data_IF_528424623747
#
_entry.id   IF_528424623747
#
_cell.length_a   1.000
_cell.length_b   1.000
_cell.length_c   1.000
_cell.angle_alpha   90.00
_cell.angle_beta   90.00
_cell.angle_gamma   90.00
#
_symmetry.space_group_name_H-M   'P 1'
#
loop_
_entity.id
_entity.type
_entity.pdbx_description
1 polymer ?
#
# COMPACT_ATOMS: atom_id res chain seq x y z
N UNK A 1 -58.84 -44.69 -4.48
CA UNK A 1 -60.66 -44.79 -3.59
C UNK A 1 -61.09 -43.41 -4.48
N UNK A 2 -61.59 -43.40 -5.35
CA UNK A 2 -63.21 -43.21 -5.54
C UNK A 2 -63.07 -41.55 -5.15
N UNK A 3 -63.15 -40.72 -6.75
CA UNK A 3 -64.40 -40.56 -7.24
C UNK A 3 -65.41 -39.47 -6.94
N UNK A 4 -65.70 -38.55 -7.25
CA UNK A 4 -67.03 -38.18 -8.02
C UNK A 4 -66.62 -36.74 -8.42
N UNK A 5 -67.05 -36.68 -9.87
CA UNK A 5 -67.77 -36.04 -10.68
C UNK A 5 -69.29 -34.92 -10.70
N UNK A 6 -69.53 -33.82 -10.39
CA UNK A 6 -70.98 -33.42 -10.97
C UNK A 6 -71.03 -31.81 -11.94
N UNK A 7 -71.71 -32.75 -12.87
CA UNK A 7 -71.56 -31.84 -13.97
C UNK A 7 -73.36 -31.01 -13.87
N UNK A 8 -73.38 -29.74 -14.11
CA UNK A 8 -74.32 -28.68 -14.40
C UNK A 8 -74.58 -28.48 -15.33
N UNK A 9 -75.66 -28.44 -16.66
CA UNK A 9 -75.64 -28.31 -17.23
C UNK A 9 -76.53 -26.68 -17.15
N UNK A 10 -77.37 -26.04 -17.89
CA UNK A 10 -78.25 -24.92 -17.73
C UNK A 10 -77.41 -23.97 -18.92
N UNK A 11 -78.20 -23.76 -20.28
CA UNK A 11 -78.94 -23.15 -20.99
C UNK A 11 -78.96 -21.52 -21.06
N UNK A 12 -78.33 -20.75 -22.52
CA UNK A 12 -78.59 -19.81 -23.30
C UNK A 12 -79.48 -18.99 -23.06
N UNK A 13 -78.83 -17.96 -22.93
CA UNK A 13 -79.98 -16.86 -23.45
C UNK A 13 -78.70 -15.59 -24.48
N UNK A 14 -79.31 -15.82 -26.24
CA UNK A 14 -78.80 -14.80 -27.33
C UNK A 14 -79.58 -13.51 -26.71
N UNK A 15 -78.18 -12.73 -26.96
CA UNK A 15 -78.14 -11.28 -26.75
C UNK A 15 -77.40 -10.61 -27.97
N UNK A 16 -78.24 -10.38 -29.04
CA UNK A 16 -77.77 -9.49 -30.47
C UNK A 16 -77.32 -8.04 -29.57
N UNK A 17 -76.18 -7.76 -29.69
CA UNK A 17 -75.93 -6.67 -28.95
C UNK A 17 -74.64 -6.32 -30.14
N UNK A 18 -74.84 -4.94 -31.41
CA UNK A 18 -74.33 -4.58 -31.98
C UNK A 18 -72.80 -4.14 -31.73
N UNK A 19 -71.71 -4.05 -32.39
CA UNK A 19 -70.14 -3.94 -32.10
C UNK A 19 -70.29 -2.44 -32.67
N UNK A 20 -70.20 -1.53 -31.27
CA UNK A 20 -69.41 -0.26 -31.26
C UNK A 20 -68.06 -0.01 -31.60
N UNK A 21 -67.60 0.17 -32.96
CA UNK A 21 -66.20 0.67 -33.14
C UNK A 21 -65.60 1.55 -32.61
N UNK A 22 -65.47 1.43 -31.42
CA UNK A 22 -64.42 2.17 -30.88
C UNK A 22 -63.13 2.59 -31.38
N UNK A 23 -62.46 3.22 -32.26
CA UNK A 23 -61.33 3.43 -32.60
C UNK A 23 -60.46 3.71 -31.33
N UNK A 24 -59.80 2.86 -30.93
CA UNK A 24 -58.49 2.82 -30.27
C UNK A 24 -57.49 4.29 -30.67
N UNK A 25 -57.38 4.81 -30.29
CA UNK A 25 -56.44 6.04 -30.21
C UNK A 25 -54.90 5.49 -31.13
N UNK A 26 -54.57 5.04 -31.89
CA UNK A 26 -52.71 4.32 -32.24
C UNK A 26 -52.37 5.57 -31.43
N UNK A 27 -51.75 4.08 -30.28
CA UNK A 27 -50.41 4.35 -29.21
C UNK A 27 -49.59 5.78 -30.13
N UNK A 28 -49.26 6.56 -29.75
CA UNK A 28 -47.97 7.61 -30.39
C UNK A 28 -46.78 6.30 -30.30
N UNK A 29 -45.76 6.32 -31.36
CA UNK A 29 -44.68 5.50 -30.81
C UNK A 29 -43.78 5.96 -29.91
N UNK A 30 -43.33 5.44 -28.83
CA UNK A 30 -42.40 6.05 -27.96
C UNK A 30 -40.94 6.18 -28.76
N UNK A 31 -40.49 7.23 -28.44
CA UNK A 31 -39.28 7.40 -29.27
C UNK A 31 -38.29 6.83 -27.60
N UNK A 32 -37.58 6.24 -28.58
CA UNK A 32 -36.66 5.54 -27.95
C UNK A 32 -35.80 6.53 -26.80
N UNK A 33 -35.89 5.67 -25.32
CA UNK A 33 -35.33 6.77 -24.65
C UNK A 33 -33.64 6.41 -24.85
N UNK A 34 -32.91 7.97 -25.36
CA UNK A 34 -31.64 7.66 -25.79
C UNK A 34 -30.90 7.35 -24.43
N UNK A 35 -30.37 6.55 -24.18
CA UNK A 35 -29.45 6.01 -22.87
C UNK A 35 -28.63 6.73 -22.24
N UNK A 36 -28.49 7.69 -21.68
CA UNK A 36 -27.51 8.66 -21.04
C UNK A 36 -26.23 7.93 -21.75
N UNK A 37 -25.31 8.38 -22.14
CA UNK A 37 -23.77 8.06 -22.22
C UNK A 37 -23.31 7.51 -21.22
N UNK A 38 -22.83 5.86 -20.44
CA UNK A 38 -22.45 5.53 -19.32
C UNK A 38 -21.15 6.60 -19.09
N UNK A 39 -21.38 7.29 -17.93
CA UNK A 39 -20.22 8.23 -17.18
C UNK A 39 -19.03 6.78 -17.06
N UNK A 40 -17.64 6.80 -17.84
CA UNK A 40 -16.76 6.12 -17.36
C UNK A 40 -16.41 5.78 -15.84
N UNK A 41 -16.16 5.03 -15.58
CA UNK A 41 -15.98 4.94 -13.98
C UNK A 41 -14.62 5.63 -13.86
N UNK A 42 -14.79 6.35 -12.86
CA UNK A 42 -13.46 7.41 -12.43
C UNK A 42 -12.66 6.71 -12.11
N UNK A 43 -11.18 6.39 -12.39
CA UNK A 43 -10.30 5.81 -11.81
C UNK A 43 -10.30 6.25 -10.76
N UNK A 44 -10.80 4.78 -9.37
CA UNK A 44 -10.42 5.09 -7.98
C UNK A 44 -8.90 5.17 -7.98
N UNK A 45 -8.38 6.39 -7.22
CA UNK A 45 -7.07 6.46 -6.98
C UNK A 45 -6.57 5.95 -5.72
N UNK A 46 -5.87 5.26 -5.37
CA UNK A 46 -5.92 3.93 -3.95
C UNK A 46 -5.60 5.06 -2.70
N UNK A 47 -6.33 5.31 -2.03
CA UNK A 47 -5.93 6.53 -0.52
C UNK A 47 -4.97 5.78 0.06
N UNK A 48 -3.23 6.50 0.19
CA UNK A 48 -2.79 6.10 1.28
C UNK A 48 -2.79 6.53 2.92
N UNK A 49 -3.83 7.14 3.15
CA UNK A 49 -3.98 7.33 4.63
C UNK A 49 -4.44 6.53 5.21
N UNK A 50 -3.62 6.18 6.46
CA UNK A 50 -4.03 4.90 6.82
C UNK A 50 -2.31 4.41 7.48
N UNK A 51 -2.70 3.46 9.12
CA UNK A 51 -1.43 2.55 9.08
C UNK A 51 -1.02 1.84 8.45
N UNK A 52 0.35 1.58 8.68
CA UNK A 52 0.59 0.20 8.01
C UNK A 52 1.76 -0.25 8.85
N UNK A 53 1.79 -1.98 8.73
CA UNK A 53 2.47 -2.77 9.07
C UNK A 53 3.26 -3.44 8.05
N UNK A 54 4.98 -4.27 8.38
CA UNK A 54 5.65 -4.61 7.05
C UNK A 54 6.77 -5.63 7.88
N UNK A 55 6.96 -6.21 6.66
CA UNK A 55 8.17 -6.65 6.90
C UNK A 55 9.50 -6.27 5.94
N UNK A 56 10.76 -6.29 6.20
CA UNK A 56 11.94 -5.77 5.23
C UNK A 56 13.12 -6.55 4.84
N UNK A 57 13.88 -7.33 3.75
CA UNK A 57 14.75 -7.50 3.63
C UNK A 57 15.53 -6.98 2.96
N UNK A 58 16.94 -7.00 3.04
CA UNK A 58 17.76 -5.93 2.20
C UNK A 58 19.47 -6.32 2.43
N UNK A 59 20.50 -5.73 1.85
CA UNK A 59 22.08 -5.85 1.60
C UNK A 59 22.29 -4.41 2.19
N UNK A 60 23.21 -4.86 3.47
CA UNK A 60 23.98 -3.26 3.39
C UNK A 60 25.35 -3.07 3.30
N UNK A 61 25.91 -2.17 3.51
CA UNK A 61 27.63 -2.13 3.07
C UNK A 61 27.40 -0.67 3.56
N UNK A 62 28.71 -1.31 4.53
CA UNK A 62 29.32 -0.03 5.46
C UNK A 62 30.78 0.02 4.72
N UNK A 63 31.03 1.72 4.93
CA UNK A 63 32.48 2.37 4.96
C UNK A 63 32.55 2.58 5.88
N UNK A 64 34.14 2.36 6.83
CA UNK A 64 34.32 3.09 7.38
C UNK A 64 35.66 3.67 7.31
N UNK A 65 36.28 5.54 7.89
CA UNK A 65 37.23 6.33 7.71
C UNK A 65 38.36 5.36 8.29
N UNK A 66 38.51 4.60 8.63
CA UNK A 66 39.74 4.12 8.93
C UNK A 66 40.09 2.63 8.05
N UNK A 67 39.42 2.53 7.16
CA UNK A 67 39.41 1.37 6.18
C UNK A 67 39.10 -0.06 6.16
N UNK A 68 37.97 -0.03 7.50
CA UNK A 68 36.99 -1.35 7.83
C UNK A 68 35.69 -1.56 6.84
N UNK A 69 35.93 -2.60 6.05
CA UNK A 69 34.68 -1.93 5.04
C UNK A 69 33.89 -3.42 5.46
N UNK A 70 32.63 -3.18 5.46
CA UNK A 70 31.83 -4.93 5.97
C UNK A 70 30.18 -4.90 4.97
N UNK A 71 29.90 -5.86 4.67
CA UNK A 71 28.81 -5.85 3.93
C UNK A 71 27.77 -7.28 4.41
N UNK A 72 26.21 -7.21 4.35
CA UNK A 72 25.90 -8.30 4.87
C UNK A 72 24.38 -8.52 4.86
N UNK A 73 23.44 -9.01 5.41
CA UNK A 73 22.10 -9.28 4.96
C UNK A 73 21.59 -8.69 6.04
N UNK A 74 20.50 -7.73 5.84
CA UNK A 74 19.65 -7.15 7.11
C UNK A 74 18.43 -7.26 6.51
N UNK A 75 17.99 -7.89 7.53
CA UNK A 75 15.97 -8.13 7.73
C UNK A 75 15.13 -7.15 8.76
N UNK A 76 13.90 -7.14 8.61
CA UNK A 76 13.62 -6.56 9.61
C UNK A 76 11.82 -5.93 9.71
N UNK A 77 11.47 -5.34 10.73
CA UNK A 77 9.91 -4.92 10.55
C UNK A 77 9.98 -3.30 10.68
N UNK A 78 8.91 -3.38 9.41
CA UNK A 78 8.38 -1.49 9.99
C UNK A 78 6.94 -1.60 10.31
N UNK A 79 6.70 -0.25 10.69
CA UNK A 79 5.12 0.13 10.87
C UNK A 79 5.18 1.88 10.60
N UNK A 80 4.20 2.30 10.29
CA UNK A 80 3.96 3.65 10.35
C UNK A 80 2.62 4.01 10.45
N UNK A 81 1.99 5.42 9.95
CA UNK A 81 1.54 6.28 9.34
C UNK A 81 1.65 7.10 8.27
N UNK A 82 0.62 7.21 7.23
CA UNK A 82 0.46 8.14 6.11
C UNK A 82 -0.74 8.87 5.96
N UNK A 83 -0.48 9.86 5.51
CA UNK A 83 -1.64 10.70 4.84
C UNK A 83 -1.69 10.98 4.19
N UNK A 84 -2.63 10.90 2.98
CA UNK A 84 -3.07 11.49 1.65
C UNK A 84 -3.65 12.80 1.73
N UNK A 85 -2.83 13.57 0.86
CA UNK A 85 -3.27 15.19 0.69
C UNK A 85 -3.80 14.83 -1.09
N UNK A 86 -3.75 13.56 -1.61
CA UNK A 86 -4.43 13.86 -2.78
C UNK A 86 -3.30 13.41 -4.12
N UNK A 87 -2.46 14.37 -4.31
CA UNK A 87 -0.83 14.02 -5.00
C UNK A 87 0.21 13.76 -4.01
N UNK A 88 0.26 14.09 -3.08
CA UNK A 88 1.38 14.12 -2.00
C UNK A 88 0.70 13.55 -0.79
N UNK A 89 1.18 12.22 -0.70
CA UNK A 89 1.78 11.72 1.07
C UNK A 89 2.45 12.04 2.06
N UNK A 90 2.33 12.64 3.26
CA UNK A 90 3.38 12.88 4.05
C UNK A 90 2.94 11.51 5.17
N UNK A 91 4.27 11.16 5.86
CA UNK A 91 4.36 10.01 6.97
C UNK A 91 4.97 9.99 8.19
N UNK A 92 5.07 9.60 8.42
CA UNK A 92 6.03 8.90 9.67
C UNK A 92 6.09 7.27 10.03
N UNK A 93 6.80 6.95 10.60
CA UNK A 93 6.83 5.09 10.60
C UNK A 93 8.38 5.37 11.78
N UNK A 94 8.28 3.50 12.01
CA UNK A 94 9.32 3.59 12.93
C UNK A 94 9.80 1.88 12.17
N UNK A 95 11.37 1.57 12.07
CA UNK A 95 11.81 0.16 11.27
C UNK A 95 12.55 -0.06 12.68
N UNK A 96 12.66 -1.71 12.55
CA UNK A 96 13.39 -2.10 13.40
C UNK A 96 14.44 -3.28 13.11
N UNK A 97 15.26 -3.06 12.70
CA UNK A 97 16.15 -3.91 11.54
C UNK A 97 17.39 -4.92 12.31
N UNK A 98 17.29 -6.04 12.17
CA UNK A 98 18.19 -7.00 12.81
C UNK A 98 19.17 -7.29 11.40
N UNK A 99 20.31 -7.12 11.88
CA UNK A 99 21.86 -6.94 11.06
C UNK A 99 22.85 -8.23 11.47
N UNK A 100 23.54 -8.76 10.70
CA UNK A 100 24.21 -9.82 10.97
C UNK A 100 25.61 -9.27 10.14
N UNK A 101 25.99 -7.86 10.29
CA UNK A 101 27.18 -7.34 9.27
C UNK A 101 28.60 -7.44 10.00
N UNK A 102 28.99 -8.10 9.81
CA UNK A 102 31.03 -8.10 10.58
C UNK A 102 31.35 -6.81 9.85
N UNK A 103 31.83 -6.10 10.67
CA UNK A 103 32.84 -4.67 10.08
C UNK A 103 34.65 -4.94 10.44
N UNK A 104 35.01 -5.48 9.41
CA UNK A 104 36.36 -5.54 9.69
C UNK A 104 36.91 -6.54 10.63
N UNK A 105 36.14 -7.72 11.15
CA UNK A 105 36.61 -8.64 11.90
C UNK A 105 36.82 -7.71 13.61
N UNK A 106 36.37 -6.32 14.14
CA UNK A 106 36.37 -5.94 15.21
C UNK A 106 34.82 -5.67 15.70
N UNK A 107 34.21 -6.00 14.85
CA UNK A 107 32.72 -5.55 15.69
C UNK A 107 31.59 -5.97 14.77
N UNK A 108 30.38 -6.80 15.23
CA UNK A 108 29.27 -6.98 14.86
C UNK A 108 28.26 -6.09 15.05
N UNK A 109 27.38 -5.69 13.82
CA UNK A 109 26.34 -4.65 13.74
C UNK A 109 25.44 -5.49 14.15
N UNK A 110 24.51 -5.74 14.98
CA UNK A 110 22.97 -6.48 15.33
C UNK A 110 21.55 -6.01 15.31
N UNK A 111 21.72 -4.47 15.39
CA UNK A 111 20.34 -3.99 15.05
C UNK A 111 20.54 -2.95 14.82
N UNK A 112 19.65 -2.01 13.91
CA UNK A 112 18.92 -0.28 13.97
C UNK A 112 17.76 -0.27 13.63
N UNK A 113 17.60 0.46 15.03
CA UNK A 113 16.51 1.57 14.94
C UNK A 113 16.38 2.56 14.20
N UNK A 114 15.54 2.90 13.25
CA UNK A 114 14.95 4.21 12.85
C UNK A 114 14.18 5.05 12.62
N UNK A 115 13.75 6.25 13.23
CA UNK A 115 12.34 7.08 13.29
C UNK A 115 12.52 7.69 12.31
N UNK A 116 11.49 7.57 11.59
CA UNK A 116 11.32 7.99 10.04
C UNK A 116 10.17 8.92 9.76
N UNK A 117 10.51 9.63 8.97
CA UNK A 117 9.44 10.98 8.25
C UNK A 117 9.46 10.56 6.84
N UNK A 118 8.43 10.54 6.02
CA UNK A 118 8.47 10.28 4.87
C UNK A 118 7.65 10.92 4.15
N UNK A 119 7.71 11.61 2.88
CA UNK A 119 7.15 12.43 1.69
C UNK A 119 7.48 11.85 0.16
N UNK A 120 6.33 11.59 -0.36
CA UNK A 120 6.00 10.92 -1.30
C UNK A 120 4.93 11.35 -2.50
N UNK A 121 4.70 11.38 -3.89
CA UNK A 121 4.11 11.73 -4.60
C UNK A 121 3.22 10.36 -5.11
N UNK A 122 2.37 10.70 -5.11
CA UNK A 122 1.30 9.67 -5.75
C UNK A 122 1.38 9.58 -7.38
N UNK A 123 1.51 8.37 -7.77
CA UNK A 123 1.10 8.20 -9.15
C UNK A 123 0.22 7.80 -9.92
N UNK A 124 -1.06 8.04 -9.40
CA UNK A 124 -2.30 7.90 -9.67
C UNK A 124 -2.63 6.20 -9.69
N UNK A 125 -1.27 5.38 -9.99
CA UNK A 125 -1.68 3.61 -10.80
C UNK A 125 -1.49 3.16 -9.36
N UNK A 126 -1.47 3.48 -8.11
CA UNK A 126 -1.06 2.92 -7.05
C UNK A 126 0.19 2.98 -6.76
N UNK A 127 1.34 3.68 -7.20
CA UNK A 127 2.58 3.43 -7.19
C UNK A 127 2.73 4.95 -6.17
N UNK A 128 3.71 4.62 -5.29
CA UNK A 128 4.38 5.90 -4.64
C UNK A 128 5.88 5.85 -4.91
N UNK A 129 5.96 7.02 -5.41
CA UNK A 129 7.37 7.57 -5.12
C UNK A 129 8.07 8.20 -4.12
N UNK A 130 9.21 8.01 -2.99
CA UNK A 130 8.64 8.70 -1.48
C UNK A 130 10.48 9.31 -1.59
N UNK A 131 10.56 10.25 -1.05
CA UNK A 131 11.47 10.33 -0.14
C UNK A 131 11.71 9.97 1.26
N UNK A 132 12.76 9.71 2.25
CA UNK A 132 12.90 9.30 3.73
C UNK A 132 13.77 9.83 4.05
N UNK A 133 13.65 10.06 5.64
CA UNK A 133 14.91 10.42 5.85
C UNK A 133 14.43 10.43 7.57
N UNK A 134 15.60 10.68 8.65
CA UNK A 134 15.30 10.37 10.09
C UNK A 134 16.47 10.50 11.14
N UNK A 135 15.97 9.80 12.16
CA UNK A 135 16.89 9.46 13.40
C UNK A 135 17.57 8.15 13.17
N UNK A 136 18.20 7.22 12.97
CA UNK A 136 18.90 6.16 13.27
C UNK A 136 19.87 5.85 14.62
N UNK A 137 19.31 5.01 15.29
CA UNK A 137 20.04 4.28 16.17
C UNK A 137 20.91 3.16 16.12
N UNK A 138 22.01 2.46 15.88
CA UNK A 138 22.82 1.51 15.57
C UNK A 138 23.32 0.61 16.76
N UNK A 139 23.26 -0.36 17.23
CA UNK A 139 23.72 -1.19 18.30
C UNK A 139 24.56 -2.40 17.58
N UNK A 140 25.84 -2.21 18.53
CA UNK A 140 26.64 -3.19 18.18
C UNK A 140 27.21 -4.24 19.56
N UNK A 141 27.97 -5.11 18.84
CA UNK A 141 28.32 -6.26 20.33
C UNK A 141 29.37 -5.66 20.75
N UNK A 142 30.28 -5.01 20.22
CA UNK A 142 31.51 -4.34 21.14
C UNK A 142 31.47 -2.84 21.63
N UNK A 143 31.32 -2.24 20.43
CA UNK A 143 31.25 -0.47 20.73
C UNK A 143 30.18 -0.14 20.95
N UNK A 144 28.82 -0.56 21.65
CA UNK A 144 27.53 0.06 22.20
C UNK A 144 26.84 0.48 21.48
N UNK A 145 26.05 1.73 21.87
CA UNK A 145 25.09 1.95 20.96
C UNK A 145 25.54 3.87 20.30
N UNK A 146 24.98 4.10 19.17
CA UNK A 146 25.42 5.39 18.52
C UNK A 146 24.43 5.73 17.86
N UNK A 147 24.08 7.16 17.39
CA UNK A 147 23.03 7.93 17.00
C UNK A 147 23.31 8.53 16.00
N UNK A 148 22.52 8.43 14.70
CA UNK A 148 22.81 9.05 13.66
C UNK A 148 21.85 9.22 12.28
N UNK A 149 21.86 9.85 11.68
CA UNK A 149 20.75 10.25 10.78
C UNK A 149 20.72 9.30 9.26
N UNK A 150 19.59 9.41 8.48
CA UNK A 150 19.42 8.90 7.48
C UNK A 150 19.02 9.33 6.51
N UNK A 151 19.12 9.67 5.44
CA UNK A 151 18.18 9.66 4.19
C UNK A 151 17.95 8.85 3.07
N UNK A 152 16.83 8.88 2.24
CA UNK A 152 16.47 7.34 1.26
C UNK A 152 15.70 7.97 0.44
N UNK A 153 15.30 7.14 -0.81
CA UNK A 153 14.49 7.09 -1.26
C UNK A 153 13.76 5.75 -1.71
N UNK A 154 12.39 5.80 -1.98
CA UNK A 154 11.62 4.53 -2.46
C UNK A 154 10.97 4.43 -2.98
N UNK A 155 10.42 3.24 -3.90
CA UNK A 155 8.89 3.11 -4.73
C UNK A 155 8.30 2.21 -3.84
N UNK A 156 7.04 2.06 -3.97
CA UNK A 156 5.79 1.32 -3.33
C UNK A 156 4.97 1.09 -4.25
N UNK A 157 4.38 0.07 -4.65
CA UNK A 157 3.31 -0.30 -5.36
C UNK A 157 2.06 -0.58 -4.47
N UNK A 158 1.40 -0.75 -4.98
CA UNK A 158 0.05 -0.94 -3.99
C UNK A 158 -0.56 -2.44 -4.76
N UNK A 159 -0.39 -3.52 -4.79
CA UNK A 159 -0.96 -4.95 -5.13
C UNK A 159 -2.65 -5.13 -4.90
N UNK A 160 -2.83 -4.72 -3.80
CA UNK A 160 -4.29 -5.00 -3.15
C UNK A 160 -4.72 -3.15 -2.61
N UNK A 161 -6.20 -3.51 -2.37
CA UNK A 161 -6.48 -2.46 -1.08
C UNK A 161 -6.02 -2.05 0.02
N UNK A 162 -5.23 -3.42 0.66
CA UNK A 162 -4.26 -3.61 1.79
C UNK A 162 -3.03 -4.11 1.95
N UNK A 163 -2.57 -4.52 0.44
CA UNK A 163 -1.37 -5.08 0.22
C UNK A 163 -0.29 -4.14 -0.12
N UNK A 164 0.85 -4.11 -0.31
CA UNK A 164 1.90 -3.34 -1.25
C UNK A 164 3.06 -3.80 -0.89
N UNK A 165 4.01 -3.84 -1.89
CA UNK A 165 5.44 -4.05 -2.18
C UNK A 165 6.44 -2.89 -2.33
N UNK A 166 7.46 -2.61 -1.78
CA UNK A 166 8.03 -1.70 -2.09
C UNK A 166 9.81 -2.06 -2.18
N UNK A 167 10.60 -0.61 -2.72
CA UNK A 167 12.16 -1.22 -2.57
C UNK A 167 12.29 0.51 -2.26
N UNK A 168 13.67 -0.05 -1.45
CA UNK A 168 13.93 1.27 -0.75
C UNK A 168 15.60 1.38 -0.58
N UNK A 169 16.31 2.37 -1.28
CA UNK A 169 17.71 2.75 -0.56
C UNK A 169 17.93 3.64 -0.11
N UNK A 170 18.75 3.31 1.05
CA UNK A 170 18.88 4.22 2.53
C UNK A 170 20.74 4.45 2.60
N UNK A 171 20.89 5.98 3.37
CA UNK A 171 22.47 5.99 3.33
C UNK A 171 22.03 6.42 5.15
N UNK A 172 23.25 6.08 5.89
CA UNK A 172 22.81 6.43 7.04
C UNK A 172 24.78 6.86 7.68
N UNK A 173 24.97 8.20 8.13
CA UNK A 173 25.50 8.58 8.42
C UNK A 173 25.45 8.64 10.49
N UNK A 174 27.15 8.11 10.63
CA UNK A 174 27.11 8.15 12.15
C UNK A 174 28.48 8.99 12.13
N UNK A 175 28.35 9.91 12.94
CA UNK A 175 29.50 10.87 13.12
C UNK A 175 30.01 10.55 14.64
N UNK A 176 31.67 10.32 14.75
CA UNK A 176 32.36 10.27 15.86
C UNK A 176 31.79 9.15 17.05
N UNK A 177 31.69 8.02 15.77
CA UNK A 177 31.09 6.50 16.52
C UNK A 177 31.84 6.25 17.68
N UNK A 178 30.74 6.05 18.99
CA UNK A 178 31.74 5.53 20.35
C UNK A 178 32.68 6.85 20.78
N UNK A 179 32.98 7.94 20.39
CA UNK A 179 33.91 9.22 20.83
C UNK A 179 35.10 8.59 19.99
N UNK A 180 35.56 7.69 19.22
CA UNK A 180 36.72 6.83 18.53
C UNK A 180 37.21 7.66 17.74
N UNK A 181 36.11 9.12 17.24
CA UNK A 181 36.86 9.89 16.15
C UNK A 181 36.78 9.11 14.75
N UNK A 182 35.98 8.12 14.59
CA UNK A 182 35.69 7.06 13.19
C UNK A 182 34.21 7.72 12.68
N UNK A 183 34.15 8.44 11.61
CA UNK A 183 32.89 7.75 11.29
C UNK A 183 32.77 7.02 10.05
N UNK A 184 31.52 6.59 10.32
CA UNK A 184 30.47 5.26 9.40
C UNK A 184 29.76 5.54 8.85
N UNK A 185 29.69 5.44 7.83
CA UNK A 185 28.84 5.66 6.25
C UNK A 185 28.39 3.45 6.10
N UNK A 186 26.89 3.88 5.78
CA UNK A 186 26.24 2.84 5.45
C UNK A 186 25.27 2.89 4.64
N UNK A 187 25.40 2.06 3.75
CA UNK A 187 24.13 2.13 2.67
C UNK A 187 23.59 0.68 2.38
N UNK A 188 22.10 1.04 2.33
CA UNK A 188 21.20 -0.31 2.47
C UNK A 188 20.26 -0.39 1.44
N UNK A 189 20.33 -1.39 0.66
CA UNK A 189 19.45 -1.39 -0.11
C UNK A 189 18.08 -2.65 0.38
N UNK A 190 16.71 -2.07 0.48
CA UNK A 190 16.52 -3.09 1.06
C UNK A 190 14.59 -3.09 -0.11
N UNK A 191 13.77 -4.47 0.25
CA UNK A 191 12.74 -4.76 -0.53
C UNK A 191 12.16 -4.76 0.55
N UNK A 192 10.40 -4.55 0.69
CA UNK A 192 9.38 -4.38 1.94
C UNK A 192 8.21 -5.23 1.27
N UNK A 193 7.40 -5.65 2.41
CA UNK A 193 5.99 -6.22 2.06
C UNK A 193 5.34 -5.18 3.28
N UNK A 194 3.84 -4.57 2.62
CA UNK A 194 3.57 -3.77 3.87
C UNK A 194 2.03 -4.24 3.92
N UNK A 195 1.54 -4.18 5.14
CA UNK A 195 -0.30 -4.50 5.28
C UNK A 195 -0.69 -3.25 5.70
N UNK A 196 -1.69 -2.56 5.15
CA UNK A 196 -2.23 -1.06 5.08
C UNK A 196 -3.96 -1.51 5.62
N UNK A 197 -3.79 -0.30 6.86
CA UNK A 197 -5.14 -0.72 7.27
C UNK A 197 -5.94 0.94 7.66
#
# INVERSE_FOLDING_TARGET
MTTRSFLVLGSILAGFGAPALAGSPAATPEEPAIAAPAVPPTPVTPDWTGGYVGGQLGFGNIDTDAGADGDGAIGGLTMGYDYDFGSWVLGGGLDYDFADIDVGGATTLENVLRLKARAGYDLGNGGLLYGTGGYARAETSSLGEDDGWFLGAGYEQRLTESFSVGGEAVYHQFDDFDSSGIDIEATTLQVRGTFRF
#
